data_IF_905146237861
#
_entry.id   IF_905146237861
#
_cell.length_a   1.000
_cell.length_b   1.000
_cell.length_c   1.000
_cell.angle_alpha   90.00
_cell.angle_beta   90.00
_cell.angle_gamma   90.00
#
_symmetry.space_group_name_H-M   'P 1'
#
loop_
_entity.id
_entity.type
_entity.pdbx_description
1 polymer ?
#
# COMPACT_ATOMS: atom_id res chain seq x y z
N UNK A 1 -14.59 -2.68 -3.17
CA UNK A 1 -13.69 -2.27 -2.89
C UNK A 1 -12.33 -2.74 -4.08
N UNK A 2 -11.38 -2.37 -5.02
CA UNK A 2 -10.47 -2.49 -6.04
C UNK A 2 -8.77 -2.44 -4.48
N UNK A 3 -8.26 -3.34 -5.32
CA UNK A 3 -6.86 -2.64 -4.41
C UNK A 3 -6.58 -1.26 -4.91
N UNK A 4 -6.58 -0.40 -6.21
CA UNK A 4 -6.19 0.94 -6.27
C UNK A 4 -7.24 1.52 -5.55
N UNK A 5 -8.18 1.52 -5.50
CA UNK A 5 -9.72 2.07 -4.69
C UNK A 5 -9.20 2.26 -3.07
N UNK A 6 -8.24 1.15 -2.69
CA UNK A 6 -8.46 1.41 -0.92
C UNK A 6 -6.79 1.78 -0.86
N UNK A 7 -6.15 1.60 -2.00
CA UNK A 7 -4.49 2.71 -1.49
C UNK A 7 -5.02 4.22 -1.71
N UNK A 8 -5.65 4.39 -2.52
CA UNK A 8 -6.48 5.99 -2.93
C UNK A 8 -7.10 6.23 -1.58
N UNK A 9 -8.21 5.93 -1.36
CA UNK A 9 -8.77 5.73 0.29
C UNK A 9 -8.02 5.85 1.27
N UNK A 10 -6.83 5.33 1.79
CA UNK A 10 -5.84 5.32 2.84
C UNK A 10 -4.74 6.44 2.24
N UNK A 11 -4.90 6.88 1.72
CA UNK A 11 -4.09 7.77 0.94
C UNK A 11 -4.70 8.97 1.56
N UNK A 12 -5.78 9.31 0.59
CA UNK A 12 -6.87 10.63 1.41
C UNK A 12 -7.54 10.61 2.68
N UNK A 13 -6.99 9.57 3.16
CA UNK A 13 -7.59 9.35 4.72
C UNK A 13 -6.17 10.14 5.61
N UNK A 14 -5.28 9.95 4.75
CA UNK A 14 -4.03 10.71 6.07
C UNK A 14 -3.96 11.87 4.98
N UNK A 15 -4.54 12.47 4.42
CA UNK A 15 -4.47 13.82 3.41
C UNK A 15 -3.42 14.18 2.54
N UNK A 16 -2.72 12.86 2.36
CA UNK A 16 -1.73 12.85 1.27
C UNK A 16 -1.93 13.51 0.06
N UNK A 17 -1.46 13.99 -0.84
CA UNK A 17 -1.27 14.04 -2.26
C UNK A 17 -0.71 12.68 -3.00
N UNK A 18 -0.87 12.04 -4.38
CA UNK A 18 -0.55 11.46 -5.29
C UNK A 18 1.18 11.66 -5.07
N UNK A 19 1.21 12.92 -4.98
CA UNK A 19 2.88 12.91 -5.09
C UNK A 19 3.62 12.55 -4.00
N UNK A 20 3.05 13.05 -2.59
CA UNK A 20 3.75 12.91 -1.77
C UNK A 20 3.67 11.61 -0.87
N UNK A 21 2.98 10.14 -1.61
CA UNK A 21 2.66 9.14 -1.36
C UNK A 21 3.72 8.50 -2.03
N UNK A 22 3.90 9.04 -3.35
CA UNK A 22 4.73 8.38 -4.31
C UNK A 22 6.28 8.42 -3.91
N UNK A 23 6.44 9.62 -3.56
CA UNK A 23 7.75 10.13 -3.10
C UNK A 23 8.75 8.89 -1.51
N UNK A 24 7.26 9.16 -0.68
CA UNK A 24 7.46 8.25 0.64
C UNK A 24 7.64 6.60 -0.29
N UNK A 25 6.83 5.74 -0.71
CA UNK A 25 7.08 4.65 -1.64
C UNK A 25 8.19 4.07 -2.49
N UNK A 26 8.91 5.67 -3.07
CA UNK A 26 10.06 5.53 -3.59
C UNK A 26 9.57 5.27 -5.40
N UNK A 27 8.93 5.87 -5.58
CA UNK A 27 8.23 5.72 -6.91
C UNK A 27 7.52 6.95 -7.88
N UNK A 28 7.64 7.02 -8.95
CA UNK A 28 6.53 8.21 -9.83
C UNK A 28 5.48 8.38 -9.83
N UNK A 29 4.80 9.51 -9.32
CA UNK A 29 3.79 10.29 -9.18
C UNK A 29 2.65 8.96 -10.40
N UNK A 30 3.18 9.00 -11.58
CA UNK A 30 2.29 8.09 -12.51
C UNK A 30 2.00 6.72 -12.22
N UNK A 31 3.03 6.16 -11.67
CA UNK A 31 2.82 4.48 -11.08
C UNK A 31 2.00 4.41 -10.24
N UNK A 32 2.38 5.44 -9.38
CA UNK A 32 1.13 5.47 -8.02
C UNK A 32 -0.45 5.70 -8.63
N UNK A 33 -0.48 7.17 -9.85
CA UNK A 33 -1.95 6.72 -10.29
C UNK A 33 -2.62 5.86 -11.14
N UNK A 34 -1.10 4.92 -11.66
CA UNK A 34 -1.93 3.63 -12.28
C UNK A 34 -2.21 2.69 -11.54
N UNK A 35 -2.05 2.63 -10.51
CA UNK A 35 -2.20 1.65 -9.59
C UNK A 35 -3.62 1.92 -8.63
N UNK A 36 -4.06 2.80 -8.63
CA UNK A 36 -5.29 3.99 -7.77
C UNK A 36 -6.21 3.72 -8.78
N UNK A 37 -5.72 3.59 -10.18
CA UNK A 37 -6.85 3.32 -11.15
C UNK A 37 -6.74 1.80 -11.57
N UNK A 38 -6.46 0.79 -11.20
CA UNK A 38 -6.30 -0.69 -11.43
C UNK A 38 -5.83 -0.61 -12.64
N UNK A 39 -4.94 0.36 -13.11
CA UNK A 39 -4.67 0.43 -14.44
C UNK A 39 -3.17 -0.40 -14.81
N UNK A 40 -2.73 -0.96 -13.59
CA UNK A 40 -1.39 -1.52 -13.47
C UNK A 40 -1.53 -2.16 -12.27
N UNK A 41 -1.07 -3.67 -11.63
CA UNK A 41 -0.65 -4.20 -9.92
C UNK A 41 0.61 -3.47 -9.66
N UNK A 42 0.89 -3.05 -8.44
CA UNK A 42 1.92 -2.76 -7.72
C UNK A 42 2.85 -3.94 -7.43
N UNK A 43 4.18 -4.07 -7.75
CA UNK A 43 4.81 -5.58 -7.16
C UNK A 43 5.13 -5.77 -5.65
N UNK A 44 5.36 -6.60 -5.18
CA UNK A 44 5.29 -7.14 -3.93
C UNK A 44 6.52 -5.80 -3.15
N UNK A 45 7.34 -5.61 -3.46
CA UNK A 45 7.92 -4.79 -2.47
C UNK A 45 7.58 -3.28 -2.93
N UNK A 46 6.82 -2.35 -3.69
CA UNK A 46 6.03 -1.85 -3.74
C UNK A 46 4.67 -1.86 -2.71
N UNK A 47 4.10 -2.69 -2.56
CA UNK A 47 3.07 -3.42 -2.22
C UNK A 47 3.64 -2.84 -0.24
N UNK A 48 4.68 -3.69 -0.10
CA UNK A 48 5.38 -3.33 1.65
C UNK A 48 5.30 -2.32 2.05
N UNK A 49 6.22 -1.44 0.77
CA UNK A 49 6.30 0.33 1.02
C UNK A 49 4.83 0.74 1.15
N UNK A 50 4.21 0.30 0.49
CA UNK A 50 2.69 1.56 0.66
C UNK A 50 1.83 0.82 1.80
N UNK A 51 2.49 -0.18 2.50
CA UNK A 51 2.10 -0.41 3.87
C UNK A 51 2.41 -0.16 5.01
N UNK A 52 3.68 0.08 4.90
CA UNK A 52 4.73 1.23 5.62
C UNK A 52 4.01 2.83 5.73
N UNK A 53 4.29 3.18 4.78
CA UNK A 53 3.98 4.52 3.87
C UNK A 53 2.33 5.09 4.54
N UNK A 54 1.52 3.95 4.18
CA UNK A 54 0.32 3.99 4.48
C UNK A 54 -0.13 3.42 6.06
N UNK A 55 0.74 3.14 7.06
CA UNK A 55 0.31 2.33 8.04
C UNK A 55 -0.64 1.51 7.97
N UNK A 56 -1.02 1.00 7.05
CA UNK A 56 -2.40 0.02 6.72
C UNK A 56 -1.84 -1.41 6.70
N UNK A 57 -2.30 -2.59 7.50
CA UNK A 57 -1.89 -3.66 7.32
C UNK A 57 -2.79 -4.30 5.75
N UNK A 58 -1.71 -4.45 4.93
CA UNK A 58 -2.42 -5.39 3.72
C UNK A 58 -3.16 -6.63 4.05
N UNK A 59 -4.29 -6.37 3.93
CA UNK A 59 -5.46 -7.56 3.92
C UNK A 59 -5.57 -7.85 2.58
N UNK A 60 -5.56 -9.18 2.50
CA UNK A 60 -6.20 -9.57 0.91
C UNK A 60 -7.98 -9.03 0.97
N UNK A 61 -8.37 -9.93 -0.40
CA UNK A 61 -9.53 -9.42 -0.39
C UNK A 61 -10.49 -10.22 0.91
N UNK A 62 -10.40 -11.04 1.81
CA UNK A 62 -11.22 -11.89 2.64
C UNK A 62 -10.93 -10.90 3.75
N UNK A 63 -10.00 -10.02 3.96
CA UNK A 63 -10.03 -9.49 5.14
C UNK A 63 -8.58 -10.67 6.10
N UNK A 64 -7.95 -11.02 5.66
CA UNK A 64 -7.26 -12.19 5.97
C UNK A 64 -5.97 -11.24 6.29
N UNK A 65 -5.27 -11.08 7.38
CA UNK A 65 -3.82 -10.81 7.57
C UNK A 65 -2.89 -11.29 6.39
N UNK A 66 -2.17 -10.80 6.13
CA UNK A 66 -0.45 -11.01 5.88
C UNK A 66 -0.03 -10.96 6.79
N UNK A 67 0.74 -12.09 7.48
CA UNK A 67 1.29 -12.33 9.06
C UNK A 67 1.95 -11.38 9.21
N UNK A 68 2.10 -10.78 10.59
CA UNK A 68 2.94 -9.25 11.32
C UNK A 68 4.20 -10.32 10.73
N UNK A 69 4.83 -9.47 9.89
CA UNK A 69 6.97 -9.53 9.90
C UNK A 69 7.09 -9.43 11.39
N UNK A 70 6.57 -8.98 12.36
CA UNK A 70 7.08 -8.52 13.66
C UNK A 70 6.69 -9.56 14.61
N UNK A 71 5.93 -10.77 14.12
CA UNK A 71 5.76 -11.75 14.81
C UNK A 71 6.89 -13.16 14.71
N UNK A 72 7.68 -12.89 13.82
CA UNK A 72 8.13 -13.61 12.88
C UNK A 72 9.80 -13.43 13.52
N UNK A 73 9.78 -12.83 14.51
CA UNK A 73 11.40 -12.18 14.64
C UNK A 73 11.33 -12.60 16.92
N UNK A 74 9.99 -13.10 17.04
CA UNK A 74 9.77 -13.69 18.62
C UNK A 74 9.09 -15.65 17.90
N UNK A 75 10.09 -16.00 17.67
CA UNK A 75 9.94 -17.52 18.04
C UNK A 75 11.08 -17.81 19.16
N UNK A 76 11.21 -18.88 20.14
CA UNK A 76 12.42 -18.97 20.82
C UNK A 76 13.50 -19.73 20.00
#
# INVERSE_FOLDING_TARGET
>A
MTLGQNIQAARKNRGMSQEALAEQVGVSRQALGKWEKDAALPGVDNLQALAGALGVRMTDASGQLWTDVRALDERP
#
